data_IF_232983503103
#
_entry.id   IF_232983503103
#
_cell.length_a   1.000
_cell.length_b   1.000
_cell.length_c   1.000
_cell.angle_alpha   90.00
_cell.angle_beta   90.00
_cell.angle_gamma   90.00
#
_symmetry.space_group_name_H-M   'P 1'
#
loop_
_entity.id
_entity.type
_entity.pdbx_description
1 polymer ?
#
# COMPACT_ATOMS: atom_id res chain seq x y z
N UNK A 1 18.43 -24.35 5.82
CA UNK A 1 19.06 -23.18 5.35
C UNK A 1 18.96 -23.16 3.78
N UNK A 2 19.18 -23.69 2.67
CA UNK A 2 19.33 -23.93 1.53
C UNK A 2 17.93 -23.52 0.67
N UNK A 3 17.05 -24.48 1.04
CA UNK A 3 16.16 -24.78 0.49
C UNK A 3 14.99 -23.67 0.93
N UNK A 4 14.96 -23.16 2.33
CA UNK A 4 14.51 -22.01 2.83
C UNK A 4 14.71 -21.20 1.99
N UNK A 5 16.49 -20.47 1.75
CA UNK A 5 16.73 -19.64 1.54
C UNK A 5 16.39 -19.35 -0.09
N UNK A 6 16.28 -20.24 -0.42
CA UNK A 6 15.93 -20.30 -2.23
C UNK A 6 13.86 -19.91 -2.34
N UNK A 7 13.42 -20.31 -1.49
CA UNK A 7 12.20 -19.92 -1.28
C UNK A 7 11.85 -18.89 -0.61
N UNK A 8 12.25 -18.24 -0.37
CA UNK A 8 12.67 -16.86 0.56
C UNK A 8 13.22 -15.86 -0.90
N UNK A 9 13.88 -16.38 -1.97
CA UNK A 9 14.26 -15.49 -2.73
C UNK A 9 13.35 -15.08 -4.12
N UNK A 10 12.48 -16.09 -3.74
CA UNK A 10 11.24 -16.34 -4.68
C UNK A 10 10.04 -15.33 -4.17
N UNK A 11 10.00 -15.04 -2.67
CA UNK A 11 8.57 -14.28 -1.74
C UNK A 11 8.85 -12.77 -2.38
N UNK A 12 9.47 -11.82 -2.99
CA UNK A 12 9.22 -10.75 -3.49
C UNK A 12 8.38 -10.83 -4.28
N UNK A 13 7.63 -12.09 -5.49
CA UNK A 13 6.64 -12.01 -6.33
C UNK A 13 5.39 -11.96 -5.23
N UNK A 14 5.37 -12.76 -4.13
CA UNK A 14 4.51 -12.87 -3.36
C UNK A 14 3.80 -11.18 -2.48
N UNK A 15 4.94 -11.05 -1.81
CA UNK A 15 4.99 -9.75 -0.94
C UNK A 15 6.23 -9.20 -0.25
N UNK A 16 6.76 -8.40 -0.74
CA UNK A 16 8.25 -7.92 -0.67
C UNK A 16 8.38 -7.50 0.68
N UNK A 17 7.47 -6.92 1.48
CA UNK A 17 7.74 -6.26 3.03
C UNK A 17 7.81 -7.59 3.68
N UNK A 18 7.73 -9.03 3.09
CA UNK A 18 7.33 -9.99 4.30
C UNK A 18 8.80 -10.79 3.64
N UNK A 19 9.34 -10.86 2.34
CA UNK A 19 10.35 -10.91 2.18
C UNK A 19 11.49 -10.08 2.99
N UNK A 20 11.23 -9.24 2.80
CA UNK A 20 12.41 -8.09 3.56
C UNK A 20 12.41 -8.21 4.57
N UNK A 21 11.35 -7.83 6.02
CA UNK A 21 11.74 -8.53 6.95
C UNK A 21 12.50 -9.87 7.61
N UNK A 22 11.95 -10.68 6.77
CA UNK A 22 12.79 -12.32 7.06
C UNK A 22 13.95 -12.28 6.19
N UNK A 23 14.20 -11.67 5.32
CA UNK A 23 15.54 -11.58 4.83
C UNK A 23 16.62 -10.76 6.11
N UNK A 24 15.98 -9.77 6.11
CA UNK A 24 17.33 -9.15 7.48
C UNK A 24 17.05 -9.35 8.52
N UNK A 25 16.21 -10.55 9.32
CA UNK A 25 16.44 -11.03 10.34
C UNK A 25 17.13 -12.07 10.35
N UNK A 26 17.04 -12.97 8.98
CA UNK A 26 18.03 -14.16 8.79
C UNK A 26 19.52 -14.00 8.75
N UNK A 27 19.33 -12.86 8.09
CA UNK A 27 20.72 -12.25 8.01
C UNK A 27 21.38 -11.82 8.98
N UNK A 28 20.77 -11.46 10.09
CA UNK A 28 20.99 -10.81 11.35
C UNK A 28 21.49 -11.79 12.46
N UNK A 29 20.67 -12.96 11.89
CA UNK A 29 21.02 -13.93 13.10
C UNK A 29 22.30 -14.58 12.79
N UNK A 30 22.68 -15.13 11.44
CA UNK A 30 23.53 -15.12 10.64
C UNK A 30 25.21 -14.87 11.44
N UNK A 31 24.72 -12.77 11.45
CA UNK A 31 25.91 -12.26 11.86
C UNK A 31 25.85 -12.27 13.37
N UNK A 32 24.78 -12.83 14.07
CA UNK A 32 25.02 -12.48 15.96
C UNK A 32 25.16 -14.29 16.37
N UNK A 33 25.34 -15.46 15.50
CA UNK A 33 25.88 -16.33 15.88
C UNK A 33 26.64 -17.14 15.43
N UNK A 34 27.57 -16.17 15.39
CA UNK A 34 29.18 -16.27 14.88
C UNK A 34 29.57 -17.53 13.41
N UNK A 35 28.59 -17.91 12.87
CA UNK A 35 29.50 -18.54 11.21
C UNK A 35 29.41 -17.74 10.72
N UNK A 36 30.35 -16.68 10.59
CA UNK A 36 30.32 -15.30 9.76
C UNK A 36 30.11 -15.37 7.98
N UNK A 37 31.15 -16.37 7.50
CA UNK A 37 31.79 -16.14 6.24
C UNK A 37 30.95 -16.99 5.33
N UNK A 38 31.03 -18.90 5.75
CA UNK A 38 30.63 -19.79 4.38
C UNK A 38 28.84 -19.62 4.44
N UNK A 39 27.89 -19.39 5.55
CA UNK A 39 26.69 -19.07 5.76
C UNK A 39 26.26 -17.99 5.04
N UNK A 40 26.56 -17.18 5.26
CA UNK A 40 26.45 -15.99 4.83
C UNK A 40 26.92 -15.60 2.94
N UNK A 41 27.65 -16.27 2.69
CA UNK A 41 28.00 -16.22 1.32
C UNK A 41 27.04 -17.17 0.73
N UNK A 42 26.35 -18.49 1.60
CA UNK A 42 25.36 -18.99 1.06
C UNK A 42 23.97 -18.79 0.91
N UNK A 43 23.70 -17.88 2.04
CA UNK A 43 22.70 -17.25 2.61
C UNK A 43 22.71 -16.15 0.99
N UNK A 44 23.75 -14.90 0.75
CA UNK A 44 23.56 -14.00 -0.41
C UNK A 44 23.44 -14.62 -1.43
N UNK A 45 23.84 -16.04 -2.03
CA UNK A 45 23.74 -16.69 -3.35
C UNK A 45 22.57 -16.85 -3.55
N UNK A 46 21.63 -17.30 -2.53
CA UNK A 46 20.37 -18.27 -2.33
C UNK A 46 19.70 -17.41 -2.61
N UNK A 47 20.05 -15.71 -2.24
CA UNK A 47 19.36 -14.45 -2.53
C UNK A 47 18.63 -14.01 -3.77
N UNK A 48 19.82 -14.11 -4.96
CA UNK A 48 20.32 -14.01 -5.74
C UNK A 48 18.33 -13.80 -6.95
N UNK A 49 18.00 -14.85 -7.21
CA UNK A 49 16.89 -14.91 -7.32
C UNK A 49 15.75 -13.35 -7.51
N UNK A 50 16.07 -13.26 -5.96
CA UNK A 50 14.93 -12.00 -5.79
C UNK A 50 15.67 -10.58 -6.56
N UNK A 51 16.74 -10.77 -7.11
CA UNK A 51 17.27 -9.78 -8.01
C UNK A 51 16.13 -9.44 -9.25
N UNK A 52 15.67 -10.50 -9.42
CA UNK A 52 14.77 -10.32 -10.33
C UNK A 52 13.32 -9.50 -10.45
N UNK A 53 13.10 -9.05 -9.01
CA UNK A 53 11.92 -8.12 -8.51
C UNK A 53 12.52 -6.70 -9.04
N UNK A 54 13.72 -6.59 -9.22
CA UNK A 54 13.90 -4.74 -8.91
C UNK A 54 13.65 -4.10 -9.79
N UNK A 55 13.62 -4.59 -11.25
CA UNK A 55 12.64 -4.16 -12.48
C UNK A 55 11.23 -3.82 -11.55
N UNK A 56 10.58 -4.05 -11.31
CA UNK A 56 9.27 -3.62 -10.39
C UNK A 56 9.39 -2.72 -9.76
N UNK A 57 10.39 -2.31 -9.41
CA UNK A 57 10.51 -1.17 -8.30
C UNK A 57 11.37 -0.15 -9.30
N UNK A 58 11.69 0.10 -10.19
CA UNK A 58 11.81 1.16 -11.03
C UNK A 58 10.56 1.88 -11.17
N UNK A 59 10.74 3.09 -11.32
CA UNK A 59 9.82 4.48 -10.97
C UNK A 59 8.58 4.66 -9.75
N UNK A 60 9.11 3.51 -8.82
CA UNK A 60 8.44 3.98 -7.63
C UNK A 60 8.95 5.22 -6.70
N UNK A 61 8.39 6.19 -6.37
CA UNK A 61 8.64 7.03 -5.98
C UNK A 61 8.81 7.10 -4.63
N UNK A 62 10.05 7.55 -3.54
CA UNK A 62 10.24 7.87 -2.00
C UNK A 62 9.86 6.58 -1.76
N UNK A 63 10.06 5.04 -1.82
CA UNK A 63 10.08 4.00 -1.35
C UNK A 63 10.77 3.55 -0.35
N UNK A 64 11.67 4.14 0.08
CA UNK A 64 12.67 4.27 1.87
C UNK A 64 12.81 5.76 1.71
N UNK A 65 12.20 6.24 3.11
CA UNK A 65 11.89 7.52 3.65
C UNK A 65 12.60 7.66 5.59
N UNK A 66 13.14 8.03 5.84
CA UNK A 66 13.27 8.49 7.07
C UNK A 66 12.26 9.00 7.85
N UNK A 67 11.30 8.46 8.96
CA UNK A 67 10.18 8.66 9.99
C UNK A 67 10.36 8.39 11.00
N UNK A 68 10.48 9.89 11.91
CA UNK A 68 10.78 9.39 13.24
C UNK A 68 9.32 8.97 13.81
N UNK A 69 9.40 7.49 14.72
CA UNK A 69 8.07 7.34 14.60
C UNK A 69 7.11 7.24 13.89
N UNK A 70 6.94 6.10 13.13
CA UNK A 70 5.80 5.66 12.55
C UNK A 70 4.60 5.78 13.10
N UNK A 71 3.77 6.36 12.17
CA UNK A 71 2.26 6.85 12.32
C UNK A 71 2.41 7.54 13.74
N UNK A 72 3.25 8.74 14.14
CA UNK A 72 2.18 9.64 14.90
C UNK A 72 0.46 9.86 15.25
N UNK A 73 -0.16 8.58 15.93
CA UNK A 73 -1.71 8.67 15.53
C UNK A 73 -2.23 9.79 15.15
N UNK A 74 -2.61 10.40 16.85
CA UNK A 74 -3.13 11.64 16.41
C UNK A 74 -3.30 12.87 15.81
N UNK A 75 -1.48 12.99 16.19
CA UNK A 75 -1.21 14.32 15.87
C UNK A 75 0.32 14.38 15.67
N UNK A 76 0.68 15.08 14.04
CA UNK A 76 2.26 14.93 14.08
C UNK A 76 2.49 15.93 14.95
N UNK A 77 3.56 15.95 15.55
CA UNK A 77 4.45 16.62 16.26
C UNK A 77 5.54 17.40 15.07
N UNK A 78 6.16 18.96 15.05
CA UNK A 78 7.30 19.49 14.40
C UNK A 78 8.63 18.87 14.92
N UNK A 79 8.66 18.31 16.66
CA UNK A 79 9.65 18.13 17.14
C UNK A 79 10.25 16.38 17.07
N UNK A 80 11.29 16.23 16.76
CA UNK A 80 11.58 14.67 16.73
C UNK A 80 10.80 13.40 17.70
N UNK A 81 11.29 14.37 18.87
CA UNK A 81 10.69 13.33 20.42
C UNK A 81 9.63 13.02 20.47
N UNK A 82 8.50 14.38 20.11
CA UNK A 82 7.19 14.01 20.26
C UNK A 82 6.67 13.30 19.16
N UNK A 83 7.22 12.70 18.26
CA UNK A 83 6.91 12.31 17.41
C UNK A 83 7.00 10.33 17.97
N UNK A 84 8.15 10.28 18.24
CA UNK A 84 8.80 8.80 18.83
C UNK A 84 7.68 8.77 20.40
N UNK A 85 7.12 9.91 20.97
CA UNK A 85 6.32 9.63 22.30
C UNK A 85 4.97 9.34 21.97
N UNK A 86 4.64 9.77 20.63
CA UNK A 86 3.05 9.57 20.14
C UNK A 86 3.50 8.02 19.70
N UNK A 87 4.24 7.92 18.73
CA UNK A 87 4.58 6.29 18.07
C UNK A 87 4.60 5.59 19.54
N UNK A 88 5.21 5.60 20.42
CA UNK A 88 5.16 4.75 21.86
C UNK A 88 4.13 4.50 22.07
N UNK A 89 3.25 5.81 22.42
CA UNK A 89 1.74 5.95 23.14
C UNK A 89 1.41 5.02 22.04
N UNK A 90 0.93 5.17 20.78
CA UNK A 90 0.69 4.04 19.97
C UNK A 90 0.61 2.85 20.68
N UNK A 91 1.91 2.53 20.22
CA UNK A 91 1.71 0.81 20.33
C UNK A 91 1.79 0.06 22.08
N UNK A 92 1.83 1.32 22.83
CA UNK A 92 1.83 1.00 24.29
C UNK A 92 0.20 0.62 24.38
N UNK A 93 -0.74 1.22 23.59
CA UNK A 93 -1.82 1.34 23.94
C UNK A 93 -2.76 -0.14 23.07
N UNK A 94 -1.86 0.42 21.77
CA UNK A 94 -2.66 -0.79 21.08
C UNK A 94 -2.10 -2.51 20.72
N UNK A 95 -0.90 -2.51 21.31
CA UNK A 95 -0.09 -3.69 20.99
C UNK A 95 0.73 -4.58 22.46
N UNK A 96 0.31 -3.92 23.23
CA UNK A 96 0.64 -4.15 24.82
C UNK A 96 1.01 -5.55 24.85
N UNK A 97 -0.47 -6.26 24.73
CA UNK A 97 0.01 -8.31 24.85
C UNK A 97 0.90 -8.27 23.80
N UNK A 98 1.60 -7.56 22.54
CA UNK A 98 2.70 -8.05 21.72
C UNK A 98 3.94 -8.18 22.34
N UNK A 99 4.03 -6.97 23.43
CA UNK A 99 5.37 -6.64 24.10
C UNK A 99 5.37 -7.34 25.44
N UNK A 100 4.18 -7.92 25.94
CA UNK A 100 3.84 -8.88 27.07
C UNK A 100 4.66 -9.67 26.86
N UNK A 101 4.17 -10.72 25.31
CA UNK A 101 4.73 -11.84 25.02
C UNK A 101 6.02 -12.03 24.47
N UNK A 102 6.76 -10.57 24.60
CA UNK A 102 8.17 -10.55 23.83
C UNK A 102 8.84 -10.47 25.23
N UNK A 103 8.58 -10.02 26.54
CA UNK A 103 9.28 -10.04 27.89
C UNK A 103 8.59 -11.57 28.61
N UNK A 104 7.50 -12.02 28.50
CA UNK A 104 7.49 -13.44 28.92
C UNK A 104 8.56 -14.50 28.21
N UNK A 105 8.74 -14.16 27.04
CA UNK A 105 9.57 -15.24 26.11
C UNK A 105 10.87 -14.93 26.41
N UNK A 106 11.21 -13.88 26.53
CA UNK A 106 12.69 -13.39 27.06
C UNK A 106 12.72 -13.81 28.23
N UNK A 107 11.88 -13.88 29.26
CA UNK A 107 12.36 -14.62 30.69
C UNK A 107 11.91 -16.32 30.95
N UNK A 108 11.23 -16.81 29.79
CA UNK A 108 11.08 -17.98 29.73
C UNK A 108 12.42 -18.82 28.90
N UNK A 109 12.31 -18.30 28.06
CA UNK A 109 13.44 -18.78 27.00
C UNK A 109 15.13 -18.25 27.06
N UNK A 110 16.22 -19.17 26.44
CA UNK A 110 17.22 -18.99 26.25
C UNK A 110 17.69 -18.25 24.60
N UNK A 111 16.62 -17.77 24.08
CA UNK A 111 16.45 -17.96 22.14
C UNK A 111 16.56 -16.14 22.52
N UNK A 112 17.13 -15.72 23.33
CA UNK A 112 17.46 -13.95 23.06
C UNK A 112 17.94 -13.36 21.76
N UNK A 113 18.85 -14.22 21.51
CA UNK A 113 19.13 -14.19 19.69
C UNK A 113 18.09 -13.39 19.00
N UNK A 114 17.40 -14.40 18.65
CA UNK A 114 15.82 -13.89 17.99
C UNK A 114 15.60 -12.82 18.89
N UNK A 115 15.04 -12.80 19.99
CA UNK A 115 14.29 -11.68 19.90
C UNK A 115 15.14 -9.96 20.21
N UNK A 116 16.23 -10.36 20.04
CA UNK A 116 17.15 -8.64 20.04
C UNK A 116 16.61 -8.54 18.38
N UNK A 117 16.63 -9.53 17.50
CA UNK A 117 16.85 -9.19 16.18
C UNK A 117 15.54 -8.73 15.70
N UNK A 118 14.44 -9.17 16.39
CA UNK A 118 13.13 -8.53 16.11
C UNK A 118 12.83 -7.31 16.94
N UNK A 119 13.52 -7.43 17.75
CA UNK A 119 13.15 -5.66 18.76
C UNK A 119 14.10 -4.60 17.79
N UNK A 120 15.16 -5.10 17.13
CA UNK A 120 16.31 -4.07 16.29
C UNK A 120 15.34 -3.97 15.09
N UNK A 121 15.01 -4.94 14.62
CA UNK A 121 14.03 -4.56 12.80
C UNK A 121 12.67 -3.68 13.51
N UNK A 122 11.74 -4.35 14.67
CA UNK A 122 10.80 -3.51 15.08
C UNK A 122 11.04 -1.70 15.50
N UNK A 123 12.31 -1.56 16.02
CA UNK A 123 12.72 -0.09 16.36
C UNK A 123 13.36 0.61 14.62
N UNK A 124 14.01 -0.60 14.08
CA UNK A 124 14.32 0.30 12.81
C UNK A 124 13.31 0.31 11.29
N UNK A 125 12.09 -0.21 11.88
CA UNK A 125 11.04 0.10 10.84
C UNK A 125 9.99 1.80 11.32
N UNK A 126 9.95 1.66 13.09
CA UNK A 126 9.67 3.08 13.84
C UNK A 126 10.00 4.50 12.83
N UNK A 127 11.45 4.04 12.51
CA UNK A 127 12.20 5.31 11.93
C UNK A 127 12.42 4.85 10.51
N UNK A 128 12.71 3.96 10.04
CA UNK A 128 12.85 4.18 8.24
C UNK A 128 11.34 3.39 7.86
N UNK A 129 10.32 3.81 7.24
CA UNK A 129 9.23 3.47 6.10
C UNK A 129 9.97 3.30 5.25
N UNK A 130 9.42 1.64 4.07
CA UNK A 130 9.75 1.21 3.37
C UNK A 130 8.43 0.75 2.63
N UNK A 131 7.67 1.61 2.97
CA UNK A 131 6.13 1.71 1.77
C UNK A 131 5.98 2.77 1.43
N UNK A 132 5.31 3.26 0.03
CA UNK A 132 5.07 4.30 -0.19
C UNK A 132 4.26 5.33 0.57
N UNK A 133 2.85 4.73 0.99
CA UNK A 133 1.84 5.26 2.27
C UNK A 133 2.31 4.48 3.34
N UNK A 134 1.98 5.38 4.59
CA UNK A 134 1.98 5.03 5.83
C UNK A 134 1.36 4.24 6.25
N UNK A 135 0.45 4.23 5.55
CA UNK A 135 -0.43 2.80 6.41
C UNK A 135 0.12 1.24 6.12
N UNK A 136 0.67 1.43 4.99
CA UNK A 136 1.32 -0.20 4.31
C UNK A 136 2.60 -0.28 4.63
N UNK A 137 3.05 0.21 5.53
CA UNK A 137 4.15 -0.05 6.96
C UNK A 137 3.56 -0.78 7.63
N UNK A 138 2.54 -0.99 7.97
CA UNK A 138 1.89 -1.80 8.66
C UNK A 138 2.06 -3.21 8.85
N UNK A 139 2.65 -3.62 7.20
CA UNK A 139 2.75 -4.53 6.69
C UNK A 139 3.83 -5.60 6.92
N UNK A 140 4.85 -4.22 7.78
CA UNK A 140 6.29 -4.79 8.29
C UNK A 140 6.25 -5.05 9.86
N UNK A 141 5.49 -4.62 10.46
CA UNK A 141 4.93 -4.76 11.57
C UNK A 141 4.02 -6.21 11.71
N UNK A 142 3.60 -6.64 10.64
CA UNK A 142 2.60 -7.94 10.70
C UNK A 142 3.93 -8.94 10.17
N UNK A 143 5.01 -8.71 9.59
CA UNK A 143 5.69 -9.75 9.07
C UNK A 143 6.44 -9.99 10.31
N UNK A 144 6.90 -8.65 11.15
CA UNK A 144 7.37 -9.02 12.54
C UNK A 144 6.65 -9.67 13.45
N UNK A 145 5.15 -9.42 13.46
CA UNK A 145 4.17 -9.95 14.42
C UNK A 145 4.58 -11.97 14.14
N UNK A 146 4.38 -12.32 13.08
CA UNK A 146 4.51 -13.31 12.84
C UNK A 146 5.35 -14.04 12.81
N UNK A 147 7.14 -13.51 12.55
CA UNK A 147 7.88 -13.68 12.82
C UNK A 147 8.11 -14.31 14.70
N UNK A 148 7.38 -13.17 15.06
CA UNK A 148 7.68 -13.78 16.69
C UNK A 148 6.34 -14.94 16.96
N UNK A 149 5.75 -14.96 16.54
CA UNK A 149 5.25 -16.20 16.38
C UNK A 149 5.80 -17.53 15.80
N UNK A 150 6.48 -17.46 14.84
CA UNK A 150 7.25 -18.57 14.17
C UNK A 150 8.09 -18.89 15.45
N UNK A 151 9.08 -17.56 16.15
CA UNK A 151 10.35 -18.14 16.84
C UNK A 151 9.87 -18.87 18.26
N UNK A 152 8.36 -18.25 18.64
CA UNK A 152 7.81 -18.51 19.58
C UNK A 152 6.96 -20.21 19.50
N UNK A 153 6.55 -20.60 18.70
CA UNK A 153 6.18 -22.01 18.73
C UNK A 153 6.99 -23.16 18.05
N UNK A 154 8.48 -22.55 18.19
CA UNK A 154 9.62 -23.41 17.74
C UNK A 154 10.42 -23.51 19.20
N UNK A 155 9.86 -22.67 20.41
CA UNK A 155 10.56 -23.08 21.46
C UNK A 155 9.90 -24.56 22.21
N UNK A 156 10.96 -25.10 22.63
CA UNK A 156 10.79 -27.08 23.08
C UNK A 156 10.65 -26.35 24.66
N UNK A 157 9.54 -26.75 24.98
CA UNK A 157 8.91 -27.15 26.50
C UNK A 157 7.45 -27.19 26.57
N UNK A 158 7.31 -27.85 27.96
CA UNK A 158 5.87 -27.69 28.61
C UNK A 158 4.97 -26.38 28.76
N UNK A 159 5.93 -25.33 28.12
CA UNK A 159 5.11 -23.82 28.16
C UNK A 159 5.01 -23.47 26.89
N UNK A 160 4.90 -24.10 25.68
CA UNK A 160 4.39 -24.13 24.84
C UNK A 160 2.70 -24.28 24.59
N UNK A 161 1.97 -25.02 25.21
CA UNK A 161 0.64 -25.16 25.01
C UNK A 161 0.22 -23.93 26.19
N UNK A 162 1.37 -23.28 26.85
CA UNK A 162 0.30 -22.17 27.84
C UNK A 162 0.51 -20.90 26.70
N UNK A 163 1.59 -20.54 26.27
CA UNK A 163 1.74 -19.51 25.46
C UNK A 163 0.66 -19.77 23.61
N UNK A 164 0.35 -21.00 23.19
CA UNK A 164 -0.73 -21.02 22.25
C UNK A 164 -2.33 -21.00 22.79
N UNK A 165 -2.69 -21.12 23.78
CA UNK A 165 -3.66 -20.16 24.81
C UNK A 165 -3.58 -18.80 24.83
N UNK A 166 -2.60 -18.53 24.87
CA UNK A 166 -2.17 -16.60 24.84
C UNK A 166 -2.19 -16.61 23.57
N UNK A 167 -1.58 -16.58 22.38
CA UNK A 167 -2.08 -16.89 20.94
C UNK A 167 -3.20 -17.07 20.47
N UNK A 168 -4.09 -17.72 20.66
CA UNK A 168 -5.49 -17.98 20.72
C UNK A 168 -6.00 -16.85 21.08
N UNK A 169 -5.92 -15.94 22.34
CA UNK A 169 -6.32 -15.43 22.77
C UNK A 169 -6.12 -13.78 22.22
N UNK A 170 -4.89 -13.59 21.36
CA UNK A 170 -4.59 -12.46 20.57
C UNK A 170 -5.26 -12.49 19.10
N UNK A 171 -5.86 -13.59 18.93
CA UNK A 171 -6.79 -13.85 17.64
C UNK A 171 -8.20 -13.12 18.09
N UNK A 172 -8.57 -13.24 19.80
CA UNK A 172 -9.77 -13.08 19.51
C UNK A 172 -10.32 -11.12 19.14
N UNK A 173 -9.41 -10.35 18.86
CA UNK A 173 -9.77 -8.91 18.19
C UNK A 173 -9.83 -9.26 16.80
N UNK A 174 -8.66 -9.87 15.80
CA UNK A 174 -9.47 -10.26 15.27
C UNK A 174 -10.20 -11.19 14.47
N UNK A 175 -11.06 -11.70 15.19
CA UNK A 175 -12.33 -12.20 14.75
C UNK A 175 -13.86 -11.61 15.01
N UNK A 176 -13.22 -11.08 16.05
CA UNK A 176 -14.21 -9.73 16.44
C UNK A 176 -14.63 -8.80 15.17
N UNK A 177 -13.49 -8.50 14.80
CA UNK A 177 -13.14 -7.20 13.18
C UNK A 177 -14.01 -8.21 11.92
N UNK A 178 -13.91 -9.28 11.86
CA UNK A 178 -14.66 -10.47 10.99
C UNK A 178 -16.21 -10.06 10.92
N UNK A 179 -16.88 -9.50 11.73
CA UNK A 179 -17.77 -9.35 11.42
C UNK A 179 -18.17 -7.93 11.26
N UNK A 180 -17.11 -6.84 11.17
CA UNK A 180 -17.39 -5.88 10.21
C UNK A 180 -17.16 -5.96 8.61
N UNK A 181 -16.03 -6.62 8.53
CA UNK A 181 -15.47 -6.88 6.90
C UNK A 181 -16.90 -8.03 6.52
N UNK A 182 -17.62 -8.71 7.22
CA UNK A 182 -18.70 -9.52 6.73
C UNK A 182 -19.48 -8.44 6.19
N UNK A 183 -19.95 -7.47 7.09
CA UNK A 183 -20.93 -6.84 7.19
C UNK A 183 -20.64 -5.75 5.60
N UNK A 184 -19.78 -5.47 5.86
CA UNK A 184 -19.36 -4.40 4.94
C UNK A 184 -18.96 -4.94 3.65
N UNK A 185 -18.62 -5.93 3.26
CA UNK A 185 -18.53 -6.83 1.92
C UNK A 185 -19.54 -6.57 1.30
N UNK A 186 -20.75 -6.57 1.20
CA UNK A 186 -22.11 -6.75 0.52
C UNK A 186 -22.21 -5.27 0.72
N UNK A 187 -21.74 -4.36 0.53
CA UNK A 187 -21.82 -2.98 0.55
C UNK A 187 -21.09 -2.29 -0.69
N UNK A 188 -19.71 -2.98 -0.58
CA UNK A 188 -18.81 -2.46 -1.66
C UNK A 188 -18.04 -3.22 -2.72
N UNK A 189 -19.18 -3.34 -3.94
CA UNK A 189 -18.91 -3.79 -5.43
C UNK A 189 -17.70 -2.34 -5.65
N UNK A 190 -16.71 -2.84 -6.55
CA UNK A 190 -15.87 -1.76 -6.95
C UNK A 190 -16.54 -1.47 -8.13
N UNK A 191 -17.18 -1.58 -8.97
CA UNK A 191 -18.02 -1.75 -9.92
C UNK A 191 -19.19 -2.25 -10.25
N UNK A 192 -20.37 -1.90 -10.82
CA UNK A 192 -22.00 -2.39 -10.63
C UNK A 192 -22.16 -2.55 -12.54
N UNK A 193 -23.02 -2.81 -12.19
CA UNK A 193 -23.57 -3.64 -14.01
C UNK A 193 -23.70 -2.42 -14.52
N UNK A 194 -24.10 -0.76 -14.57
CA UNK A 194 -24.44 -0.01 -15.06
C UNK A 194 -22.83 0.65 -15.39
N UNK A 195 -21.79 0.60 -14.76
CA UNK A 195 -20.61 1.01 -14.98
C UNK A 195 -19.67 -0.17 -15.78
N UNK A 196 -19.88 -1.05 -15.78
CA UNK A 196 -19.37 -2.25 -16.53
C UNK A 196 -20.34 -1.53 -17.78
N UNK A 197 -21.17 -1.64 -18.69
CA UNK A 197 -21.90 -0.64 -19.67
C UNK A 197 -21.55 0.27 -19.68
N UNK A 198 -21.53 1.28 -19.15
CA UNK A 198 -20.56 2.37 -19.35
C UNK A 198 -19.16 2.58 -20.09
N UNK A 199 -18.19 1.43 -19.44
CA UNK A 199 -16.91 1.01 -20.00
C UNK A 199 -16.84 0.39 -21.42
N UNK A 200 -18.35 -0.41 -21.55
CA UNK A 200 -18.15 -1.11 -22.98
C UNK A 200 -18.84 -0.30 -24.25
N UNK A 201 -19.17 0.98 -23.88
CA UNK A 201 -19.71 1.60 -24.55
C UNK A 201 -18.77 2.58 -24.83
N UNK A 202 -17.78 3.05 -23.91
CA UNK A 202 -16.70 4.10 -23.90
C UNK A 202 -16.12 3.52 -25.20
N UNK A 203 -15.59 2.10 -25.00
CA UNK A 203 -15.16 1.25 -25.74
C UNK A 203 -15.63 1.05 -27.11
N UNK A 204 -16.79 1.17 -27.25
CA UNK A 204 -17.44 1.13 -28.68
C UNK A 204 -16.87 2.38 -29.04
N UNK A 205 -17.22 3.96 -28.66
CA UNK A 205 -17.54 4.83 -28.90
C UNK A 205 -16.61 6.07 -29.21
N UNK A 206 -15.08 5.57 -28.15
CA UNK A 206 -14.15 6.53 -28.48
C UNK A 206 -12.69 5.40 -29.22
N UNK A 207 -11.98 6.37 -29.05
CA UNK A 207 -11.27 6.19 -30.62
C UNK A 207 -9.80 5.36 -28.92
N UNK A 208 -9.24 4.29 -29.61
CA UNK A 208 -8.29 3.29 -28.87
C UNK A 208 -7.32 4.51 -27.88
N UNK A 209 -6.82 5.55 -28.16
CA UNK A 209 -6.19 6.33 -27.36
C UNK A 209 -6.76 7.18 -27.33
N UNK A 210 -7.59 7.39 -26.97
CA UNK A 210 -8.67 8.76 -26.29
C UNK A 210 -8.27 8.92 -25.01
N UNK A 211 -7.98 10.58 -24.67
CA UNK A 211 -7.89 10.67 -23.10
C UNK A 211 -9.06 11.00 -22.74
N UNK A 212 -9.42 10.50 -21.60
CA UNK A 212 -11.24 10.67 -21.02
C UNK A 212 -10.85 12.02 -19.25
N UNK A 213 -11.42 13.02 -19.70
CA UNK A 213 -11.21 13.42 -18.28
C UNK A 213 -12.51 12.74 -17.56
N UNK A 214 -12.35 12.51 -16.36
CA UNK A 214 -12.94 12.04 -15.17
C UNK A 214 -13.20 12.08 -14.02
N UNK A 215 -13.26 12.40 -13.03
CA UNK A 215 -13.21 12.55 -11.77
C UNK A 215 -12.00 12.17 -11.19
N UNK A 216 -11.45 12.39 -10.49
CA UNK A 216 -10.15 11.55 -10.35
C UNK A 216 -10.34 10.48 -9.24
N UNK A 217 -11.35 9.79 -9.35
CA UNK A 217 -11.70 8.78 -8.32
C UNK A 217 -10.83 7.32 -8.69
N UNK A 218 -11.03 6.52 -7.65
CA UNK A 218 -10.32 5.12 -7.88
C UNK A 218 -10.80 4.31 -8.90
N UNK A 219 -12.29 4.15 -8.70
CA UNK A 219 -12.99 3.47 -9.60
C UNK A 219 -14.06 3.87 -10.46
N UNK A 220 -12.88 4.73 -11.33
CA UNK A 220 -13.65 5.23 -12.66
C UNK A 220 -14.26 4.10 -13.65
N UNK A 221 -15.62 3.93 -14.50
CA UNK A 221 -15.94 3.21 -15.30
C UNK A 221 -14.88 3.46 -16.62
N UNK A 222 -14.31 4.35 -17.18
CA UNK A 222 -13.29 4.53 -17.40
C UNK A 222 -12.01 3.81 -17.61
N UNK A 223 -11.74 3.45 -16.70
CA UNK A 223 -10.35 2.78 -16.18
C UNK A 223 -10.78 1.37 -16.71
N UNK A 224 -11.78 0.84 -17.10
CA UNK A 224 -12.14 -0.40 -17.65
C UNK A 224 -11.93 -0.32 -19.29
N UNK A 225 -12.70 0.76 -19.62
CA UNK A 225 -12.56 0.92 -21.03
C UNK A 225 -11.02 0.81 -21.98
N UNK A 226 -9.88 0.94 -21.02
CA UNK A 226 -8.87 0.41 -21.70
C UNK A 226 -8.59 2.10 -22.44
N UNK A 227 -8.79 3.23 -22.76
CA UNK A 227 -8.45 4.37 -22.72
C UNK A 227 -7.97 5.22 -21.27
N UNK A 228 -6.55 6.04 -21.79
CA UNK A 228 -6.13 6.44 -21.11
C UNK A 228 -6.75 8.04 -20.50
N UNK A 229 -6.81 8.28 -18.99
CA UNK A 229 -7.24 8.76 -18.33
C UNK A 229 -6.46 10.41 -18.19
N UNK A 230 -7.39 11.49 -18.22
CA UNK A 230 -6.77 12.59 -18.23
C UNK A 230 -5.98 12.61 -16.85
N UNK A 231 -6.53 12.51 -15.64
CA UNK A 231 -6.04 12.15 -14.32
C UNK A 231 -5.86 10.94 -13.65
N UNK A 232 -7.34 10.53 -13.26
CA UNK A 232 -7.77 9.20 -12.69
C UNK A 232 -7.41 9.29 -11.31
N UNK A 233 -7.12 8.48 -10.73
CA UNK A 233 -6.72 8.32 -8.98
C UNK A 233 -5.89 8.82 -8.99
N UNK A 234 -5.39 9.47 -8.13
CA UNK A 234 -4.20 10.77 -7.43
C UNK A 234 -2.80 9.67 -7.35
N UNK A 235 -3.88 8.90 -6.01
CA UNK A 235 -3.08 7.71 -5.20
C UNK A 235 -1.88 7.12 -5.95
N UNK A 236 -2.66 6.44 -7.26
CA UNK A 236 -2.19 5.40 -8.08
C UNK A 236 -0.82 6.35 -8.82
N UNK A 237 -1.02 7.84 -9.06
CA UNK A 237 -0.29 8.57 -9.81
C UNK A 237 1.19 8.53 -8.84
N UNK A 238 1.10 9.19 -7.50
CA UNK A 238 1.89 9.43 -6.84
C UNK A 238 2.98 8.39 -6.50
N UNK A 239 1.60 7.13 -6.67
CA UNK A 239 2.77 6.01 -5.70
C UNK A 239 3.35 4.84 -7.27
N UNK A 240 3.39 5.81 -8.49
CA UNK A 240 4.14 5.54 -9.28
C UNK A 240 4.91 6.39 -9.92
N UNK A 241 5.64 7.77 -9.07
CA UNK A 241 6.12 8.71 -9.78
C UNK A 241 5.79 9.24 -10.67
N UNK A 242 4.27 9.54 -11.28
CA UNK A 242 3.77 10.03 -12.66
C UNK A 242 3.76 11.23 -12.18
N UNK A 243 4.11 12.51 -12.80
CA UNK A 243 4.46 13.76 -12.80
C UNK A 243 2.68 14.04 -12.94
N UNK A 244 1.87 14.52 -12.02
CA UNK A 244 0.54 14.75 -11.68
C UNK A 244 -0.57 16.46 -11.52
N UNK A 245 0.64 17.20 -10.74
CA UNK A 245 0.23 18.37 -10.35
C UNK A 245 -0.87 19.48 -11.02
N UNK A 246 0.46 19.20 -12.44
CA UNK A 246 -0.60 20.08 -13.33
C UNK A 246 -1.83 19.80 -13.70
N UNK A 247 -1.79 18.45 -13.99
CA UNK A 247 -3.09 17.94 -14.69
C UNK A 247 -4.25 18.02 -13.41
N UNK A 248 -3.48 17.72 -12.04
CA UNK A 248 -4.37 17.91 -10.48
C UNK A 248 -5.37 19.32 -10.50
N UNK A 249 -4.03 20.38 -11.00
CA UNK A 249 -4.83 21.71 -10.81
C UNK A 249 -6.10 22.07 -11.89
N UNK A 250 -6.04 21.63 -13.11
CA UNK A 250 -6.63 21.83 -14.03
C UNK A 250 -8.35 21.27 -14.24
N UNK A 251 -8.29 20.29 -12.84
CA UNK A 251 -9.28 19.31 -13.44
C UNK A 251 -9.77 19.73 -11.66
N UNK A 252 -9.29 21.00 -10.99
CA UNK A 252 -9.76 21.50 -9.56
C UNK A 252 -11.36 22.28 -10.10
N UNK A 253 -11.20 22.79 -11.87
CA UNK A 253 -12.50 23.27 -12.32
C UNK A 253 -12.81 22.69 -13.79
N UNK A 254 -14.20 22.33 -13.93
CA UNK A 254 -14.35 21.65 -15.09
C UNK A 254 -13.48 22.35 -16.74
N UNK A 255 -14.05 23.74 -16.35
CA UNK A 255 -13.38 25.18 -17.60
C UNK A 255 -12.11 24.40 -17.51
N UNK A 256 -11.38 24.54 -16.63
CA UNK A 256 -10.20 24.90 -16.66
C UNK A 256 -9.73 23.70 -17.00
N UNK A 257 -10.08 21.92 -17.34
CA UNK A 257 -9.77 21.37 -17.57
C UNK A 257 -10.10 21.02 -19.04
N UNK A 258 -11.58 21.42 -19.34
CA UNK A 258 -12.32 21.45 -20.91
C UNK A 258 -11.26 22.09 -21.98
N UNK A 259 -10.36 23.58 -21.79
CA UNK A 259 -9.91 24.10 -21.87
C UNK A 259 -8.21 23.84 -22.02
N UNK A 260 -7.64 22.97 -21.71
CA UNK A 260 -6.27 22.60 -21.95
C UNK A 260 -5.59 22.70 -22.71
N UNK A 261 -6.42 21.75 -24.30
CA UNK A 261 -5.39 21.98 -25.10
C UNK A 261 -4.85 23.72 -25.53
N UNK A 262 -5.91 24.12 -24.93
CA UNK A 262 -5.74 25.57 -25.61
C UNK A 262 -4.69 26.59 -24.73
N UNK A 263 -4.77 26.26 -23.24
CA UNK A 263 -4.11 26.52 -22.08
C UNK A 263 -2.91 25.86 -22.22
N UNK A 264 -2.89 24.64 -22.43
CA UNK A 264 -1.44 23.80 -21.88
C UNK A 264 -1.28 23.06 -22.66
N UNK A 265 -0.87 23.32 -23.83
CA UNK A 265 -0.49 22.42 -25.42
C UNK A 265 0.30 21.39 -24.78
N UNK A 266 1.15 21.26 -23.99
CA UNK A 266 2.17 20.44 -24.01
C UNK A 266 1.65 19.26 -22.92
N UNK A 267 0.65 19.58 -22.56
CA UNK A 267 0.21 18.21 -21.93
C UNK A 267 -0.78 17.66 -22.57
N UNK A 268 -0.94 16.34 -22.12
CA UNK A 268 -2.32 14.96 -23.20
C UNK A 268 -3.28 14.94 -22.38
N UNK A 269 -3.85 16.77 -23.24
CA UNK A 269 -5.26 16.92 -22.64
C UNK A 269 -6.15 15.96 -23.40
N UNK A 270 -7.70 16.13 -22.49
CA UNK A 270 -8.51 15.26 -23.03
C UNK A 270 -9.28 15.72 -23.80
N UNK A 271 -9.58 14.52 -24.64
CA UNK A 271 -10.92 14.12 -25.66
C UNK A 271 -12.02 14.29 -25.93
N UNK A 272 -11.97 13.76 -24.57
CA UNK A 272 -13.79 13.26 -24.18
C UNK A 272 -13.68 14.19 -22.68
N UNK A 273 -15.24 13.97 -22.49
CA UNK A 273 -15.19 13.85 -20.86
C UNK A 273 -16.64 13.59 -20.48
N UNK A 274 -16.61 12.39 -19.77
CA UNK A 274 -17.40 11.75 -19.15
C UNK A 274 -18.29 12.60 -17.92
N UNK A 275 -19.57 12.18 -17.68
CA UNK A 275 -20.42 12.90 -17.18
C UNK A 275 -21.75 11.85 -16.22
N UNK A 276 -21.10 11.09 -15.06
CA UNK A 276 -21.70 10.28 -14.56
C UNK A 276 -22.31 10.91 -12.71
N UNK A 277 -22.34 10.15 -12.11
CA UNK A 277 -22.45 10.70 -10.76
C UNK A 277 -21.38 10.85 -9.88
N UNK A 278 -20.48 10.60 -10.44
CA UNK A 278 -18.62 11.06 -9.79
C UNK A 278 -18.33 12.08 -10.25
N UNK A 279 -18.76 12.33 -11.42
CA UNK A 279 -18.16 13.44 -11.83
C UNK A 279 -19.23 15.12 -11.53
N UNK A 280 -20.56 14.64 -11.94
CA UNK A 280 -21.62 15.46 -10.83
C UNK A 280 -21.22 15.84 -9.23
N UNK A 281 -20.70 14.93 -8.67
CA UNK A 281 -20.24 15.13 -7.44
C UNK A 281 -19.47 15.90 -7.01
N UNK A 282 -18.09 15.54 -8.06
CA UNK A 282 -16.69 15.99 -8.50
C UNK A 282 -16.69 17.53 -8.63
N UNK A 283 -17.72 17.86 -9.91
CA UNK A 283 -17.80 19.58 -10.54
C UNK A 283 -19.49 20.19 -9.85
N UNK A 284 -20.13 19.31 -8.82
CA UNK A 284 -20.94 20.41 -8.66
C UNK A 284 -21.60 21.72 -9.18
N UNK A 285 -22.18 21.75 -9.22
CA UNK A 285 -23.10 22.57 -9.74
C UNK A 285 -22.84 22.67 -11.30
N UNK A 286 -21.82 22.44 -11.79
CA UNK A 286 -21.78 22.37 -13.54
C UNK A 286 -22.37 21.88 -14.13
N UNK A 287 -22.94 22.58 -15.37
CA UNK A 287 -23.72 21.78 -16.28
C UNK A 287 -22.87 22.05 -17.91
N UNK A 288 -22.42 20.65 -18.04
CA UNK A 288 -21.33 20.21 -19.47
C UNK A 288 -22.63 20.69 -21.00
N UNK A 289 -23.52 21.35 -20.68
CA UNK A 289 -23.76 21.63 -21.98
C UNK A 289 -24.44 23.15 -22.29
N UNK A 290 -23.58 23.73 -21.34
CA UNK A 290 -23.79 25.13 -21.02
C UNK A 290 -22.05 25.47 -21.27
N UNK A 291 -21.46 24.86 -21.83
CA UNK A 291 -19.84 25.07 -22.31
C UNK A 291 -19.45 24.56 -23.98
N UNK A 292 -19.70 25.62 -24.78
CA UNK A 292 -19.03 25.82 -26.04
C UNK A 292 -18.19 24.48 -26.91
N UNK A 293 -17.28 24.68 -25.92
CA UNK A 293 -16.38 23.58 -26.25
C UNK A 293 -16.61 22.22 -26.26
N UNK A 294 -17.85 21.92 -25.47
CA UNK A 294 -18.06 20.20 -25.60
C UNK A 294 -19.40 20.54 -26.63
N UNK A 295 -18.88 19.10 -27.04
CA UNK A 295 -20.23 18.68 -28.27
C UNK A 295 -20.89 17.11 -27.70
N UNK A 296 -22.16 17.09 -27.71
CA UNK A 296 -23.02 15.73 -27.18
C UNK A 296 -22.49 14.82 -27.79
N UNK A 297 -22.28 13.77 -27.58
CA UNK A 297 -21.99 12.46 -28.45
C UNK A 297 -23.63 11.50 -27.88
N UNK A 298 -23.94 10.62 -29.29
CA UNK A 298 -24.62 9.81 -29.08
C UNK A 298 -25.04 8.90 -27.55
N UNK A 299 -24.28 9.84 -26.80
CA UNK A 299 -24.42 8.52 -25.53
C UNK A 299 -24.34 9.60 -24.74
N UNK A 300 -25.35 9.89 -23.47
CA UNK A 300 -26.60 10.93 -22.62
C UNK A 300 -25.43 11.04 -21.71
N UNK A 301 -23.83 10.45 -21.45
CA UNK A 301 -23.00 10.36 -20.21
C UNK A 301 -21.46 11.23 -20.70
N UNK A 302 -21.32 11.13 -22.20
CA UNK A 302 -20.10 11.27 -22.91
C UNK A 302 -20.61 12.33 -24.15
N UNK A 303 -19.64 13.42 -23.72
CA UNK A 303 -19.24 14.91 -24.12
C UNK A 303 -17.81 14.52 -24.93
N UNK A 304 -17.55 15.27 -26.40
CA UNK A 304 -16.42 15.54 -26.96
C UNK A 304 -15.88 16.95 -26.82
N UNK A 305 -14.33 17.36 -26.54
CA UNK A 305 -13.72 18.05 -26.07
C UNK A 305 -13.54 18.82 -27.49
N UNK A 306 -13.81 19.87 -27.87
CA UNK A 306 -13.39 20.60 -29.72
C UNK A 306 -12.11 21.40 -29.18
#
# INVERSE_FOLDING_TARGET
MKLATLLLSFSPLAHTHFFLITALFIGMQILLQAKLRKDLTVFLLYLLPSLLSLPWLVGKENLIKFVPGWLAWHKFDPTLWGNILNSTYMWLANAWGWFLLLGLVWYLSKKHTHLISITILFLAANFVQIAIWEWDQIKVFIALYLLSIAVWSSLESKISLKLEYVLLILTLPALAELKTVFAEYKKNTPYNKEELQVALKLMEHTEPEAIILTAPTHNSPATLSGRKLFLGYIGTLHSHGIRYHKRQKLTQSLRSAINCKKTNPELPCPDYLLWNTHEKNHWKGEDPSRYENLAPTELPFLYKIK
#
